data_IF_862035512927
#
_entry.id   IF_862035512927
#
_cell.length_a   1.000
_cell.length_b   1.000
_cell.length_c   1.000
_cell.angle_alpha   90.00
_cell.angle_beta   90.00
_cell.angle_gamma   90.00
#
_symmetry.space_group_name_H-M   'P 1'
#
loop_
_entity.id
_entity.type
_entity.pdbx_description
1 polymer ?
#
# COMPACT_ATOMS: atom_id res chain seq x y z
N UNK A 1 26.71 -76.78 -38.49
CA UNK A 1 25.53 -76.62 -38.96
C UNK A 1 24.81 -74.92 -38.20
N UNK A 2 24.48 -74.00 -39.06
CA UNK A 2 24.10 -72.72 -39.29
C UNK A 2 24.80 -72.23 -38.13
N UNK A 3 25.33 -70.73 -38.55
CA UNK A 3 25.93 -69.69 -37.86
C UNK A 3 24.57 -68.74 -37.98
N UNK A 4 24.57 -68.27 -36.94
CA UNK A 4 23.95 -67.09 -36.86
C UNK A 4 24.65 -65.79 -36.29
N UNK A 5 25.09 -65.49 -37.38
CA UNK A 5 25.85 -63.65 -37.14
C UNK A 5 24.84 -62.67 -36.17
N UNK A 6 25.79 -62.21 -35.13
CA UNK A 6 25.25 -61.10 -34.20
C UNK A 6 25.52 -60.12 -35.03
N UNK A 7 24.62 -59.05 -35.52
CA UNK A 7 24.37 -58.02 -36.12
C UNK A 7 24.65 -56.94 -34.74
N UNK A 8 25.97 -56.25 -34.64
CA UNK A 8 25.85 -54.88 -33.94
C UNK A 8 25.37 -53.90 -34.51
N UNK A 9 24.03 -53.30 -34.12
CA UNK A 9 23.51 -52.02 -34.46
C UNK A 9 24.23 -50.79 -33.61
N UNK A 10 24.78 -50.27 -34.44
CA UNK A 10 25.42 -48.88 -33.75
C UNK A 10 24.80 -48.11 -33.58
N UNK A 11 23.83 -47.75 -32.39
CA UNK A 11 22.87 -46.47 -31.96
C UNK A 11 24.04 -45.21 -32.41
N UNK A 12 23.43 -44.43 -33.02
CA UNK A 12 23.75 -43.19 -33.19
C UNK A 12 23.77 -42.21 -32.21
N UNK A 13 24.81 -41.56 -31.46
CA UNK A 13 24.86 -40.61 -30.56
C UNK A 13 24.60 -39.22 -31.13
N UNK A 14 23.46 -38.37 -30.91
CA UNK A 14 23.66 -37.59 -31.21
C UNK A 14 24.25 -36.73 -30.74
N UNK A 15 24.86 -35.42 -30.93
CA UNK A 15 25.35 -34.18 -29.70
C UNK A 15 24.77 -33.92 -28.42
N UNK A 16 25.68 -33.73 -27.74
CA UNK A 16 24.62 -33.36 -26.48
C UNK A 16 25.29 -31.80 -26.43
N UNK A 17 24.01 -30.94 -26.83
CA UNK A 17 24.49 -29.72 -26.56
C UNK A 17 24.93 -29.33 -25.08
N UNK A 18 26.02 -28.78 -24.93
CA UNK A 18 26.94 -28.13 -24.00
C UNK A 18 26.36 -26.92 -23.48
N UNK A 19 25.10 -27.11 -22.56
CA UNK A 19 24.43 -26.02 -22.23
C UNK A 19 25.15 -25.27 -21.38
N UNK A 20 25.57 -24.43 -21.79
CA UNK A 20 26.36 -23.28 -21.06
C UNK A 20 25.74 -22.89 -19.86
N UNK A 21 26.23 -23.33 -18.22
CA UNK A 21 25.98 -22.97 -17.75
C UNK A 21 25.66 -21.36 -17.05
N UNK A 22 26.10 -20.85 -17.53
CA UNK A 22 26.19 -18.86 -17.74
C UNK A 22 24.93 -18.61 -18.44
N UNK A 23 24.07 -19.16 -18.69
CA UNK A 23 22.84 -18.59 -19.35
C UNK A 23 21.67 -18.48 -18.25
N UNK A 24 21.55 -19.71 -17.44
CA UNK A 24 20.81 -19.49 -16.70
C UNK A 24 21.31 -18.62 -15.13
N UNK A 25 22.18 -17.85 -15.54
CA UNK A 25 22.18 -16.70 -14.29
C UNK A 25 21.25 -15.82 -14.71
N UNK A 26 20.09 -16.11 -15.13
CA UNK A 26 18.89 -15.33 -14.83
C UNK A 26 18.81 -14.42 -13.68
N UNK A 27 18.69 -12.93 -14.46
CA UNK A 27 18.36 -11.55 -13.59
C UNK A 27 17.41 -11.76 -12.30
N UNK A 28 17.08 -12.81 -11.93
CA UNK A 28 15.78 -13.37 -11.05
C UNK A 28 16.41 -13.77 -9.82
N UNK A 29 18.17 -13.70 -9.38
CA UNK A 29 18.79 -13.81 -8.25
C UNK A 29 18.07 -13.26 -7.18
N UNK A 30 17.94 -13.43 -6.30
CA UNK A 30 17.00 -12.79 -4.88
C UNK A 30 17.92 -12.35 -4.42
N UNK A 31 20.04 -12.57 -4.63
CA UNK A 31 21.09 -11.92 -4.47
C UNK A 31 20.78 -10.62 -4.53
N UNK A 32 20.28 -10.31 -6.02
CA UNK A 32 20.79 -9.18 -6.76
C UNK A 32 19.71 -7.77 -6.04
N UNK A 33 18.45 -8.45 -5.48
CA UNK A 33 16.82 -7.87 -5.11
C UNK A 33 18.06 -7.48 -3.60
N UNK A 34 18.70 -8.13 -3.11
CA UNK A 34 19.22 -7.51 -1.54
C UNK A 34 20.41 -6.48 -1.56
N UNK A 35 21.69 -6.70 -3.19
CA UNK A 35 22.23 -5.54 -3.11
C UNK A 35 21.49 -4.24 -3.71
N UNK A 36 20.33 -4.05 -4.46
CA UNK A 36 19.79 -2.77 -4.95
C UNK A 36 18.93 -1.92 -3.28
N UNK A 37 18.58 -2.97 -2.40
CA UNK A 37 18.12 -2.40 -1.52
C UNK A 37 19.15 -2.09 -0.44
N UNK A 38 20.43 -2.14 -0.88
CA UNK A 38 21.53 -1.52 -0.08
C UNK A 38 21.89 0.03 -0.34
N UNK A 39 21.58 0.16 -1.34
CA UNK A 39 21.79 1.84 -2.11
C UNK A 39 20.95 2.39 -2.39
N UNK A 40 19.52 2.03 -1.59
CA UNK A 40 19.27 3.52 -1.22
C UNK A 40 19.61 4.37 -0.17
N UNK A 41 20.22 5.23 -0.38
CA UNK A 41 20.48 6.17 1.13
C UNK A 41 18.71 6.55 1.59
N UNK A 42 19.24 6.00 2.67
CA UNK A 42 17.81 6.57 3.29
C UNK A 42 18.69 7.82 4.15
N UNK A 43 18.05 8.83 3.41
CA UNK A 43 18.84 10.05 3.45
C UNK A 43 17.89 10.20 5.03
N UNK A 44 18.40 10.37 6.39
CA UNK A 44 17.44 10.36 7.34
C UNK A 44 17.18 11.87 7.44
N UNK A 45 15.72 11.72 7.02
CA UNK A 45 15.59 12.64 7.65
C UNK A 45 14.91 13.10 8.82
N UNK A 46 15.60 14.29 9.41
CA UNK A 46 15.79 14.81 10.37
C UNK A 46 14.44 15.23 10.33
N UNK A 47 13.65 15.20 12.08
CA UNK A 47 12.58 15.85 12.34
C UNK A 47 12.93 17.57 12.47
N UNK A 48 11.99 18.19 12.44
CA UNK A 48 11.97 19.21 12.27
C UNK A 48 11.13 20.42 13.50
N UNK A 49 11.68 20.88 14.56
CA UNK A 49 10.91 21.34 15.44
C UNK A 49 10.84 22.82 15.08
N UNK A 50 9.58 23.13 15.78
CA UNK A 50 8.87 24.82 15.59
C UNK A 50 9.27 25.61 16.92
N UNK A 51 10.27 26.32 17.03
CA UNK A 51 11.04 26.57 18.07
C UNK A 51 10.03 27.84 18.91
N UNK A 52 9.15 28.26 18.58
CA UNK A 52 7.92 29.08 18.45
C UNK A 52 6.31 28.10 18.43
N UNK A 53 6.19 27.43 19.06
CA UNK A 53 4.57 26.48 18.68
C UNK A 53 3.23 27.45 18.89
N UNK A 54 2.47 27.54 17.55
CA UNK A 54 1.36 27.83 17.84
C UNK A 54 0.13 27.46 18.80
N UNK A 55 0.01 27.95 20.04
CA UNK A 55 -0.71 27.15 20.87
C UNK A 55 -2.31 26.78 20.47
N UNK A 56 -3.10 27.40 19.33
CA UNK A 56 -3.98 26.80 18.74
C UNK A 56 -4.25 26.34 17.03
N UNK A 57 -4.08 25.09 17.19
CA UNK A 57 -4.53 24.70 16.22
C UNK A 57 -5.74 24.03 15.69
N UNK A 58 -6.62 24.52 15.26
CA UNK A 58 -7.82 23.94 14.97
C UNK A 58 -7.99 22.68 14.31
N UNK A 59 -8.88 21.68 14.46
CA UNK A 59 -9.30 20.64 14.10
C UNK A 59 -9.35 20.82 12.45
N UNK A 60 -9.77 21.89 11.78
CA UNK A 60 -10.05 22.20 10.51
C UNK A 60 -8.89 21.95 9.81
N UNK A 61 -8.07 22.87 10.71
CA UNK A 61 -6.81 23.63 9.92
C UNK A 61 -5.88 22.16 9.71
N UNK A 62 -5.71 21.07 10.70
CA UNK A 62 -4.93 20.35 10.73
C UNK A 62 -5.79 19.17 9.48
N UNK A 63 -7.21 19.27 9.78
CA UNK A 63 -7.20 18.10 8.23
C UNK A 63 -7.07 18.28 6.57
N UNK A 64 -7.29 20.03 6.86
CA UNK A 64 -6.59 20.45 5.82
C UNK A 64 -5.02 20.30 5.26
N UNK A 65 -4.18 20.25 6.36
CA UNK A 65 -2.79 20.38 6.00
C UNK A 65 -2.31 18.88 5.74
N UNK A 66 -3.09 17.64 6.31
CA UNK A 66 -2.99 16.74 6.28
C UNK A 66 -4.06 15.88 4.61
N UNK A 67 -4.99 16.71 4.06
CA UNK A 67 -5.41 16.75 2.71
C UNK A 67 -4.56 17.32 1.87
N UNK A 68 -4.36 18.47 2.16
CA UNK A 68 -2.36 19.10 1.01
C UNK A 68 -1.33 18.05 1.46
N UNK A 69 -1.12 17.65 2.00
CA UNK A 69 0.11 16.52 1.90
C UNK A 69 -0.32 15.06 1.32
N UNK A 70 -1.55 14.70 1.19
CA UNK A 70 -2.24 13.55 0.49
C UNK A 70 -1.89 13.73 -0.62
N UNK A 71 -2.30 15.13 -1.47
CA UNK A 71 -2.81 15.98 -2.64
C UNK A 71 -0.77 15.80 -2.99
N UNK A 72 0.28 15.94 -2.10
CA UNK A 72 1.46 16.40 -2.74
C UNK A 72 1.68 14.81 -2.65
N UNK A 73 1.67 14.02 -2.40
CA UNK A 73 2.13 12.40 -2.47
C UNK A 73 1.42 12.15 -3.83
N UNK A 74 0.56 12.84 -4.18
CA UNK A 74 -0.30 12.07 -5.38
C UNK A 74 0.40 12.78 -6.84
N UNK A 75 0.44 13.73 -6.66
CA UNK A 75 1.35 14.79 -7.48
C UNK A 75 2.92 14.45 -7.19
N UNK A 76 3.23 13.96 -6.49
CA UNK A 76 4.90 12.90 -6.75
C UNK A 76 4.86 11.50 -7.35
N UNK A 77 3.54 11.26 -7.40
CA UNK A 77 3.54 9.69 -8.01
C UNK A 77 3.56 8.73 -6.72
N UNK A 78 3.07 9.42 -5.73
CA UNK A 78 2.85 8.42 -4.68
C UNK A 78 1.83 7.94 -3.79
N UNK A 79 1.15 7.36 -4.35
CA UNK A 79 -0.13 6.95 -4.65
C UNK A 79 -1.05 6.17 -3.67
N UNK A 80 -0.02 5.15 -3.68
CA UNK A 80 0.03 4.03 -2.48
C UNK A 80 -0.27 4.95 -0.91
N UNK A 81 1.01 5.12 -0.71
CA UNK A 81 0.90 6.49 0.62
C UNK A 81 -0.48 7.33 0.59
N UNK A 82 -0.67 8.34 -0.38
CA UNK A 82 -1.99 8.83 -0.38
C UNK A 82 -3.07 8.56 -0.04
N UNK A 83 -3.45 7.34 -0.33
CA UNK A 83 -4.32 6.80 -0.82
C UNK A 83 -5.09 6.40 0.80
N UNK A 84 -3.44 5.31 1.60
CA UNK A 84 -3.59 5.02 2.61
C UNK A 84 -4.10 6.24 3.79
N UNK A 85 -3.69 8.04 3.67
CA UNK A 85 -3.85 8.80 4.18
C UNK A 85 -5.54 9.36 4.03
N UNK A 86 -5.99 8.57 3.40
CA UNK A 86 -7.71 9.15 2.80
C UNK A 86 -8.35 8.20 3.52
N UNK A 87 -7.49 6.67 4.15
CA UNK A 87 -9.05 6.18 4.48
C UNK A 87 -9.47 6.70 5.99
N UNK A 88 -8.95 6.98 6.53
CA UNK A 88 -9.53 7.80 7.41
C UNK A 88 -9.49 9.58 7.91
N UNK A 89 -10.27 9.65 8.86
CA UNK A 89 -9.92 11.14 9.06
C UNK A 89 -9.07 11.35 10.44
N UNK A 90 -7.77 12.09 10.67
CA UNK A 90 -7.35 12.61 11.43
C UNK A 90 -7.38 13.78 12.38
N UNK A 91 -7.80 12.90 13.87
CA UNK A 91 -8.50 13.60 14.95
C UNK A 91 -7.59 13.89 15.74
N UNK A 92 -7.82 15.44 15.76
CA UNK A 92 -7.07 16.09 16.99
C UNK A 92 -6.75 15.81 18.47
N UNK A 93 -5.92 15.89 19.34
CA UNK A 93 -6.34 15.39 20.76
C UNK A 93 -4.88 16.40 21.45
N UNK A 94 -6.03 17.60 22.04
CA UNK A 94 -4.64 18.32 23.23
C UNK A 94 -3.26 18.64 21.99
N UNK A 95 -2.19 18.19 21.95
CA UNK A 95 -0.76 18.18 21.62
C UNK A 95 -0.76 17.00 20.37
N UNK A 96 -1.71 16.16 19.95
CA UNK A 96 -1.24 14.87 19.17
C UNK A 96 -2.33 14.90 18.31
N UNK A 97 -1.88 14.31 16.77
CA UNK A 97 -2.62 13.95 15.76
C UNK A 97 -3.20 12.49 15.84
N UNK A 98 -4.62 11.61 16.36
CA UNK A 98 -4.82 10.57 16.20
C UNK A 98 -5.10 10.05 15.06
N UNK A 99 -4.56 9.18 13.84
CA UNK A 99 -4.93 8.54 13.04
C UNK A 99 -5.35 7.01 12.86
N UNK A 100 -6.26 6.14 12.59
CA UNK A 100 -6.57 5.03 12.76
C UNK A 100 -6.21 4.80 11.05
N UNK A 101 -6.07 3.47 11.41
CA UNK A 101 -4.98 2.56 10.42
C UNK A 101 -6.57 1.15 10.24
N UNK A 102 -6.41 0.53 8.96
CA UNK A 102 -7.15 -0.97 9.18
C UNK A 102 -6.77 -2.00 9.59
N UNK A 103 -5.40 -2.19 9.26
CA UNK A 103 -4.26 -3.03 9.75
C UNK A 103 -3.00 -2.64 10.03
N UNK A 104 -2.18 -3.81 10.47
CA UNK A 104 -1.12 -3.25 11.09
C UNK A 104 -0.01 -3.47 9.43
N UNK A 105 0.26 -3.85 8.18
CA UNK A 105 0.75 -3.60 7.50
C UNK A 105 0.39 -2.39 7.00
N UNK A 106 -0.46 -1.57 6.88
CA UNK A 106 -0.32 0.11 6.50
C UNK A 106 -0.36 0.61 7.48
N UNK A 107 -0.52 0.38 8.58
CA UNK A 107 0.15 1.00 9.68
C UNK A 107 1.94 1.14 9.23
N UNK A 108 2.88 0.07 9.28
CA UNK A 108 4.20 -0.33 9.12
C UNK A 108 4.53 0.87 7.54
N UNK A 109 3.16 0.95 7.03
CA UNK A 109 3.61 1.70 5.62
C UNK A 109 4.04 3.33 6.33
N UNK A 110 2.70 3.62 7.15
CA UNK A 110 2.79 5.08 7.36
C UNK A 110 4.01 5.41 8.36
N UNK A 111 4.00 4.37 9.26
CA UNK A 111 5.46 4.45 10.36
C UNK A 111 6.86 4.78 9.62
N UNK A 112 6.82 4.17 8.36
CA UNK A 112 8.09 4.57 7.22
C UNK A 112 7.94 5.82 6.96
N UNK A 113 6.96 6.82 6.81
CA UNK A 113 6.41 8.00 6.65
C UNK A 113 6.63 9.06 7.31
N UNK A 114 6.45 8.80 8.65
CA UNK A 114 5.92 9.32 9.88
C UNK A 114 6.71 10.76 10.50
N UNK A 115 7.92 10.72 10.19
CA UNK A 115 8.92 11.51 10.15
C UNK A 115 8.21 13.25 9.06
N UNK A 116 8.18 12.14 7.49
CA UNK A 116 8.02 13.38 6.28
C UNK A 116 6.34 13.81 6.52
N UNK A 117 5.47 12.93 7.23
CA UNK A 117 4.02 13.43 7.52
C UNK A 117 3.93 15.09 8.49
N UNK A 118 5.22 14.38 9.76
CA UNK A 118 5.12 15.34 11.06
C UNK A 118 5.63 16.68 10.06
N UNK A 119 6.88 16.44 10.16
CA UNK A 119 7.30 17.52 9.29
C UNK A 119 6.68 18.78 8.41
N UNK A 120 5.57 17.82 7.71
CA UNK A 120 4.97 19.05 6.17
C UNK A 120 4.03 19.43 7.67
N UNK A 121 3.39 18.90 8.52
CA UNK A 121 2.13 19.26 9.24
C UNK A 121 3.08 20.20 10.23
N UNK A 122 3.78 20.00 10.91
CA UNK A 122 4.80 20.92 11.41
C UNK A 122 4.74 22.32 10.83
N UNK A 123 5.61 22.10 10.26
CA UNK A 123 6.07 23.55 9.08
C UNK A 123 4.04 24.26 9.00
N UNK A 124 3.36 23.43 8.49
CA UNK A 124 1.88 24.31 7.95
C UNK A 124 1.17 24.68 8.93
N UNK A 125 1.31 24.12 9.80
CA UNK A 125 0.29 24.91 11.12
C UNK A 125 1.31 25.19 12.22
N UNK A 126 2.32 25.73 12.13
CA UNK A 126 3.48 26.04 13.20
C UNK A 126 3.41 25.83 14.28
N UNK A 127 3.15 24.36 14.87
CA UNK A 127 3.12 23.42 15.71
C UNK A 127 3.43 22.26 16.18
N UNK A 128 4.47 21.63 17.03
CA UNK A 128 4.78 20.79 17.13
C UNK A 128 4.20 19.63 17.86
N UNK A 129 3.02 18.99 16.48
CA UNK A 129 1.85 17.99 16.87
C UNK A 129 2.90 16.55 16.73
N UNK A 130 2.32 15.85 17.39
CA UNK A 130 2.83 14.34 17.80
C UNK A 130 2.11 13.55 16.60
N UNK A 131 2.28 12.85 15.57
CA UNK A 131 1.05 11.75 15.20
C UNK A 131 1.32 10.52 16.02
N UNK A 132 0.24 9.88 16.57
CA UNK A 132 0.02 8.66 16.89
C UNK A 132 -0.85 8.05 16.13
N UNK A 133 -0.06 6.35 15.68
CA UNK A 133 -1.32 5.79 14.36
C UNK A 133 -1.84 4.89 15.65
N UNK A 134 -2.95 4.32 14.62
CA UNK A 134 -3.75 2.96 16.19
C UNK A 134 -3.91 2.45 14.73
N UNK A 135 -4.25 1.23 14.85
CA UNK A 135 -5.25 0.03 13.97
C UNK A 135 -6.40 0.19 15.06
N UNK A 136 -7.43 0.05 13.85
CA UNK A 136 -8.80 0.01 14.15
C UNK A 136 -8.99 -0.71 13.12
N UNK A 137 -9.49 -2.51 13.24
CA UNK A 137 -10.20 -3.23 12.59
C UNK A 137 -11.79 -2.73 12.15
N UNK A 138 -12.42 -2.19 13.00
CA UNK A 138 -13.57 -2.08 12.48
C UNK A 138 -13.46 -0.84 11.23
N UNK A 139 -13.05 0.02 10.58
CA UNK A 139 -12.17 0.70 9.89
C UNK A 139 -12.83 -0.08 8.48
N UNK A 140 -11.92 -0.97 8.53
CA UNK A 140 -12.80 -2.21 7.52
C UNK A 140 -14.07 -2.41 6.64
N UNK A 141 -14.98 -2.14 7.85
CA UNK A 141 -16.68 -2.17 8.28
C UNK A 141 -17.36 -1.24 7.38
N UNK A 142 -16.81 -0.02 7.35
CA UNK A 142 -17.45 1.06 6.55
C UNK A 142 -17.14 0.69 5.12
N UNK A 143 -16.28 0.37 4.47
CA UNK A 143 -16.13 -0.44 3.07
C UNK A 143 -17.15 -1.09 2.72
N UNK A 144 -18.06 -0.85 1.80
CA UNK A 144 -18.73 -2.30 1.31
C UNK A 144 -18.55 -2.97 -0.16
N UNK A 145 -17.82 -3.77 -0.04
CA UNK A 145 -17.16 -4.49 -1.02
C UNK A 145 -17.83 -5.28 -2.20
N UNK A 146 -18.75 -6.27 -0.80
CA UNK A 146 -19.74 -7.02 -2.24
C UNK A 146 -20.95 -6.07 -2.88
N UNK A 147 -21.45 -6.78 -4.09
CA UNK A 147 -22.82 -6.13 -4.73
C UNK A 147 -23.56 -6.31 -3.94
N UNK A 148 -23.58 -6.90 -2.86
CA UNK A 148 -25.01 -7.21 -1.98
C UNK A 148 -25.05 -6.44 -1.25
N UNK A 149 -23.54 -6.01 -0.55
CA UNK A 149 -22.75 -5.32 1.18
C UNK A 149 -23.31 -3.98 -0.03
N UNK A 150 -23.39 -3.67 -1.35
CA UNK A 150 -23.33 -2.33 -1.77
C UNK A 150 -24.87 -2.12 -2.27
N UNK A 151 -25.07 -3.04 -2.80
CA UNK A 151 -27.17 -2.96 -3.31
C UNK A 151 -27.80 -2.87 -1.62
N UNK A 152 -27.58 -3.46 -0.88
CA UNK A 152 -28.11 -2.82 0.75
C UNK A 152 -28.01 -1.73 0.98
N UNK A 153 -26.78 -1.54 1.09
CA UNK A 153 -26.27 -0.02 1.70
C UNK A 153 -27.20 1.00 0.77
N UNK A 154 -27.83 1.00 -0.79
CA UNK A 154 -27.96 1.53 -1.60
C UNK A 154 -29.74 1.90 -1.13
N UNK A 155 -30.35 0.56 -0.95
CA UNK A 155 -31.49 0.02 -0.62
C UNK A 155 -31.62 1.03 0.63
N UNK A 156 -31.01 0.79 1.71
CA UNK A 156 -31.27 1.53 2.98
C UNK A 156 -31.63 3.48 2.66
N UNK A 157 -30.25 3.69 1.74
CA UNK A 157 -30.70 5.35 1.42
C UNK A 157 -32.30 5.70 0.32
N UNK A 158 -31.98 4.62 -0.86
CA UNK A 158 -33.59 4.27 -1.36
C UNK A 158 -34.00 3.19 -1.49
N UNK A 159 -35.09 2.72 -0.45
CA UNK A 159 -36.00 1.85 -0.62
C UNK A 159 -36.66 1.60 -1.83
N UNK A 160 -37.04 2.46 -2.80
CA UNK A 160 -37.43 2.12 -4.21
C UNK A 160 -36.85 1.56 -5.19
N UNK A 161 -35.49 1.08 -4.65
CA UNK A 161 -34.58 0.30 -5.22
C UNK A 161 -34.77 -1.17 -5.15
N UNK A 162 -35.73 -1.52 -4.34
CA UNK A 162 -36.02 -2.72 -4.21
C UNK A 162 -37.17 -3.34 -4.91
N UNK A 163 -38.29 -2.18 -5.42
CA UNK A 163 -39.15 -2.14 -6.66
C UNK A 163 -38.63 -2.39 -7.60
N UNK A 164 -37.81 -1.23 -7.88
CA UNK A 164 -36.74 -1.72 -9.47
C UNK A 164 -36.08 -2.77 -9.63
N UNK A 165 -35.80 -3.80 -8.70
CA UNK A 165 -34.90 -4.71 -8.46
C UNK A 165 -35.87 -5.83 -8.96
N UNK A 166 -37.10 -5.94 -8.07
CA UNK A 166 -38.18 -6.81 -8.67
C UNK A 166 -39.05 -6.87 -9.83
N UNK A 167 -39.18 -5.44 -10.44
CA UNK A 167 -40.03 -5.18 -11.66
C UNK A 167 -38.89 -5.58 -12.75
N UNK A 168 -37.78 -5.66 -12.39
CA UNK A 168 -36.73 -5.58 -13.79
C UNK A 168 -35.49 -7.09 -13.35
N UNK A 169 -36.25 -7.96 -12.50
CA UNK A 169 -35.65 -9.31 -12.21
C UNK A 169 -34.38 -9.39 -12.09
N UNK A 170 -33.54 -8.18 -11.48
CA UNK A 170 -32.10 -8.24 -11.30
C UNK A 170 -32.01 -9.01 -10.42
N UNK A 171 -30.88 -9.89 -10.58
CA UNK A 171 -29.99 -10.80 -9.72
C UNK A 171 -28.99 -9.72 -9.23
N UNK A 172 -28.68 -10.06 -7.92
CA UNK A 172 -27.63 -9.27 -7.01
C UNK A 172 -26.71 -9.94 -6.20
#
# INVERSE_FOLDING_TARGET
MINEENKEVIADEAPVAKIDENLFASTLSLKSIKEENNTKNVDSIEEVFIDSPSVNTSEKNMQSAWAKYAETLESNGRYNIASILRISTPILSKNSISYNVPNDTTRLEIEKEIISIQNFIRKELKNNLKLIISVDKNIRKKFKYTTTEKYNALKEKNPKLEKLKNIFKLSI
#
